data_IF_214997955385
#
_entry.id   IF_214997955385
#
_cell.length_a   1.000
_cell.length_b   1.000
_cell.length_c   1.000
_cell.angle_alpha   90.00
_cell.angle_beta   90.00
_cell.angle_gamma   90.00
#
_symmetry.space_group_name_H-M   'P 1'
#
loop_
_entity.id
_entity.type
_entity.pdbx_description
1 polymer ?
#
# COMPACT_ATOMS: atom_id res chain seq x y z
N UNK A 1 9.22 -2.05 -2.38
CA UNK A 1 9.37 -1.83 -1.68
C UNK A 1 9.53 -0.20 -1.09
N UNK A 2 8.79 0.50 -0.74
CA UNK A 2 9.53 2.12 -0.74
C UNK A 2 10.71 2.39 0.67
N UNK A 3 11.14 3.16 0.55
CA UNK A 3 12.74 3.62 0.96
C UNK A 3 12.22 4.23 2.42
N UNK A 4 11.65 3.67 3.18
CA UNK A 4 11.31 4.43 4.35
C UNK A 4 12.56 3.27 5.36
N UNK A 5 12.81 4.13 6.77
CA UNK A 5 13.56 3.37 7.48
C UNK A 5 13.44 2.33 8.12
N UNK A 6 11.73 1.99 8.39
CA UNK A 6 10.68 0.91 8.52
C UNK A 6 11.14 -0.50 7.86
N UNK A 7 11.94 0.15 6.71
CA UNK A 7 11.91 -1.44 5.77
C UNK A 7 13.63 -1.65 5.66
N UNK A 8 14.29 -0.98 6.75
CA UNK A 8 15.62 -1.91 6.48
C UNK A 8 16.08 -2.01 7.94
N UNK A 9 15.35 -2.89 8.69
CA UNK A 9 15.65 -3.51 9.79
C UNK A 9 16.09 -4.48 9.54
N UNK A 10 17.07 -5.23 10.35
CA UNK A 10 17.74 -6.55 10.23
C UNK A 10 16.93 -7.24 10.34
N UNK A 11 16.20 -7.34 10.96
CA UNK A 11 14.91 -8.75 11.20
C UNK A 11 14.07 -8.72 9.84
N UNK A 12 13.57 -7.64 9.40
CA UNK A 12 12.84 -7.41 8.39
C UNK A 12 13.35 -8.04 7.27
N UNK A 13 15.04 -7.58 6.95
CA UNK A 13 15.67 -7.65 5.86
C UNK A 13 15.65 -9.63 6.34
N UNK A 14 16.17 -9.90 7.16
CA UNK A 14 16.51 -11.43 7.67
C UNK A 14 15.30 -12.38 7.21
N UNK A 15 14.24 -11.98 7.47
CA UNK A 15 12.77 -12.74 7.13
C UNK A 15 12.82 -12.44 5.79
N UNK A 16 12.85 -11.74 5.45
CA UNK A 16 12.24 -11.58 3.70
C UNK A 16 13.40 -12.78 2.68
N UNK A 17 14.50 -12.58 3.60
CA UNK A 17 15.69 -13.88 2.79
C UNK A 17 15.41 -15.04 3.28
N UNK A 18 14.89 -15.59 4.72
CA UNK A 18 14.47 -16.96 5.20
C UNK A 18 13.38 -17.18 4.05
N UNK A 19 12.55 -16.19 3.23
CA UNK A 19 11.62 -16.96 2.26
C UNK A 19 11.64 -16.65 1.16
N UNK A 20 13.79 -16.85 0.78
CA UNK A 20 14.01 -17.11 -0.29
C UNK A 20 13.67 -15.36 -1.49
N UNK A 21 13.57 -14.64 -1.04
CA UNK A 21 12.97 -13.55 -1.61
C UNK A 21 14.28 -12.20 -1.54
N UNK A 22 14.37 -11.47 -2.37
CA UNK A 22 15.22 -10.92 -2.53
C UNK A 22 14.42 -9.37 -2.19
N UNK A 23 15.05 -8.28 -1.33
CA UNK A 23 14.40 -7.02 -1.64
C UNK A 23 15.02 -6.04 -2.42
N UNK A 24 14.11 -4.89 -3.36
CA UNK A 24 14.34 -4.46 -4.28
C UNK A 24 13.74 -2.90 -2.99
N UNK A 25 14.73 -1.89 -3.26
CA UNK A 25 14.33 -1.00 -2.16
C UNK A 25 13.92 0.23 -3.08
N UNK A 26 13.13 1.23 -3.36
CA UNK A 26 13.17 2.59 -4.74
C UNK A 26 14.41 3.61 -4.15
N UNK A 27 14.60 4.33 -5.12
CA UNK A 27 15.38 5.48 -4.50
C UNK A 27 14.71 6.82 -4.33
N UNK A 28 15.04 7.30 -3.29
CA UNK A 28 14.43 8.25 -2.34
C UNK A 28 13.33 9.46 -3.28
N UNK A 29 12.26 9.74 -2.38
CA UNK A 29 11.09 10.17 -3.80
C UNK A 29 10.69 9.89 -4.77
N UNK A 30 10.78 8.38 -5.22
CA UNK A 30 10.24 7.97 -6.03
C UNK A 30 8.71 7.14 -6.01
N UNK A 31 7.45 7.57 -5.26
CA UNK A 31 7.07 6.99 -5.31
C UNK A 31 6.12 6.52 -6.71
N UNK A 32 6.24 7.63 -7.61
CA UNK A 32 5.95 6.96 -9.34
C UNK A 32 6.53 5.70 -9.29
N UNK A 33 7.73 4.99 -8.68
CA UNK A 33 8.22 3.52 -9.18
C UNK A 33 7.45 2.41 -8.14
N UNK A 34 6.64 3.23 -7.14
CA UNK A 34 5.96 1.81 -6.36
C UNK A 34 4.54 1.38 -6.99
N UNK A 35 4.37 0.17 -7.20
CA UNK A 35 3.45 -0.19 -8.07
C UNK A 35 1.99 -0.56 -7.44
N UNK A 36 2.12 -0.25 -6.04
CA UNK A 36 1.49 -0.41 -5.09
C UNK A 36 0.44 1.36 -5.15
N UNK A 37 0.70 2.21 -5.66
CA UNK A 37 0.68 3.82 -5.75
C UNK A 37 -1.05 4.11 -6.21
N UNK A 38 -0.82 3.06 -7.74
CA UNK A 38 -2.17 3.47 -8.16
C UNK A 38 -3.53 2.61 -7.59
N UNK A 39 -2.98 1.36 -6.62
CA UNK A 39 -3.81 0.81 -6.11
C UNK A 39 -4.39 1.63 -5.04
N UNK A 40 -3.02 2.27 -4.25
CA UNK A 40 -4.34 2.97 -3.23
C UNK A 40 -5.14 4.37 -3.27
N UNK A 41 -4.68 5.15 -4.69
CA UNK A 41 -5.05 5.94 -5.19
C UNK A 41 -7.03 5.30 -5.30
N UNK A 42 -6.80 4.04 -6.01
CA UNK A 42 -8.34 4.13 -6.17
C UNK A 42 -9.11 3.43 -4.96
N UNK A 43 -7.83 2.85 -4.01
CA UNK A 43 -9.15 2.70 -2.76
C UNK A 43 -9.52 4.05 -1.99
N UNK A 44 -8.51 5.27 -1.60
CA UNK A 44 -8.31 6.27 -1.36
C UNK A 44 -9.77 7.03 -1.83
N UNK A 45 -9.19 6.93 -3.39
CA UNK A 45 -10.72 8.23 -3.81
C UNK A 45 -12.14 7.07 -3.69
N UNK A 46 -12.52 6.05 -2.73
CA UNK A 46 -13.66 5.04 -3.07
C UNK A 46 -14.20 5.96 -1.36
N UNK A 47 -12.93 5.43 -0.49
CA UNK A 47 -13.22 6.06 1.07
C UNK A 47 -13.83 7.69 1.06
N UNK A 48 -12.94 8.64 0.21
CA UNK A 48 -13.50 9.82 0.46
C UNK A 48 -14.79 10.20 -0.30
N UNK A 49 -15.50 8.96 -0.45
CA UNK A 49 -17.34 9.10 -1.13
C UNK A 49 -18.21 8.51 0.09
N UNK A 50 -17.44 7.97 1.03
CA UNK A 50 -18.10 7.60 1.83
C UNK A 50 -18.41 8.73 3.00
N UNK A 51 -19.36 9.36 3.55
CA UNK A 51 -19.41 10.18 4.57
C UNK A 51 -19.61 9.55 6.25
N UNK A 52 -18.01 9.59 6.73
CA UNK A 52 -17.63 9.68 7.98
C UNK A 52 -18.59 10.02 9.06
N UNK A 53 -19.09 9.29 9.64
CA UNK A 53 -20.04 9.74 11.07
C UNK A 53 -19.20 9.38 12.35
N UNK A 54 -18.14 8.78 12.34
CA UNK A 54 -17.44 7.79 13.94
C UNK A 54 -16.10 7.11 13.35
N UNK A 55 -15.18 7.41 13.96
CA UNK A 55 -13.91 6.42 13.82
C UNK A 55 -13.28 4.90 13.51
N UNK A 56 -15.15 4.03 14.22
CA UNK A 56 -15.06 2.92 14.32
C UNK A 56 -15.56 2.43 12.88
N UNK A 57 -15.86 3.32 11.67
CA UNK A 57 -16.45 3.11 10.39
C UNK A 57 -15.13 3.11 9.42
N UNK A 58 -14.23 3.71 9.88
CA UNK A 58 -13.13 3.95 8.77
C UNK A 58 -12.29 2.68 8.96
N UNK A 59 -12.10 1.99 9.28
CA UNK A 59 -11.79 0.61 8.94
C UNK A 59 -12.75 0.36 8.21
N UNK A 60 -13.67 -0.39 8.47
CA UNK A 60 -14.72 -0.85 7.73
C UNK A 60 -14.58 -0.64 6.65
N UNK A 61 -15.12 1.20 6.15
CA UNK A 61 -14.90 1.95 4.54
C UNK A 61 -13.57 1.18 4.01
N UNK A 62 -12.68 1.26 4.85
CA UNK A 62 -11.36 1.03 3.55
C UNK A 62 -11.27 -0.67 3.39
N UNK A 63 -12.24 -1.70 4.06
CA UNK A 63 -12.15 -3.14 3.56
C UNK A 63 -13.30 -2.78 2.58
N UNK A 64 -14.30 -2.05 2.54
CA UNK A 64 -15.37 -2.17 1.19
C UNK A 64 -14.67 -1.51 0.24
N UNK A 65 -13.87 0.00 0.33
CA UNK A 65 -13.10 0.39 -0.56
C UNK A 65 -12.33 -0.60 -1.03
N UNK A 66 -11.29 -1.46 -0.57
CA UNK A 66 -10.17 -2.31 -0.70
C UNK A 66 -11.23 -3.53 -1.87
N UNK A 67 -12.24 -3.74 -1.81
CA UNK A 67 -12.97 -4.46 -2.57
C UNK A 67 -13.16 -4.29 -3.72
N UNK A 68 -13.10 -2.95 -3.97
CA UNK A 68 -13.28 -2.04 -5.33
C UNK A 68 -12.24 -2.44 -6.12
N UNK A 69 -11.15 -2.37 -5.62
CA UNK A 69 -9.91 -2.18 -6.70
C UNK A 69 -9.46 -3.52 -7.08
N UNK A 70 -9.57 -3.44 -8.39
CA UNK A 70 -9.52 -4.21 -9.67
C UNK A 70 -7.72 -4.52 -10.52
N UNK A 71 -7.23 -5.78 -10.53
CA UNK A 71 -6.05 -5.58 -11.41
C UNK A 71 -6.07 -4.11 -12.72
N UNK A 72 -6.72 -3.78 -12.96
CA UNK A 72 -6.99 -2.63 -14.31
C UNK A 72 -6.48 -1.38 -13.11
N UNK A 73 -7.28 -1.36 -12.60
CA UNK A 73 -7.09 0.03 -11.07
C UNK A 73 -5.59 0.13 -10.76
N UNK A 74 -4.81 -0.88 -10.81
CA UNK A 74 -2.78 -1.51 -10.41
C UNK A 74 -2.38 -0.97 -11.74
N UNK A 75 -3.03 -1.04 -13.20
CA UNK A 75 -2.26 -0.61 -13.72
C UNK A 75 -3.16 1.18 -13.94
N UNK A 76 -2.32 1.32 -15.11
CA UNK A 76 -2.93 2.61 -15.77
C UNK A 76 -2.00 3.02 -16.57
#
# INVERSE_FOLDING_TARGET
>A
MDNATVHKTPEGLQAIRDRGSALLLLLPYSPFLNPIEKCWAKANQEVRKISLMTNEILADCKEVAAKTVTAESCRG
#
